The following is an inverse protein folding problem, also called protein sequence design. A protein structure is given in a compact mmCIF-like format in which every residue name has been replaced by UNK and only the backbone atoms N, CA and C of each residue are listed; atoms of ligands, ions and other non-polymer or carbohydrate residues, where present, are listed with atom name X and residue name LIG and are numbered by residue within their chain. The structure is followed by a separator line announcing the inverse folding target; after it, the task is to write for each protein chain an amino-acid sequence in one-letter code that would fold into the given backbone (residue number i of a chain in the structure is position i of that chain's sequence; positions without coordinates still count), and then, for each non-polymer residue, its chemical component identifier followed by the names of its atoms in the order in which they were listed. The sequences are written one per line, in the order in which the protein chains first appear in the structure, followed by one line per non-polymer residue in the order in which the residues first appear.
data_IF_376035775518
#
_entry.id   IF_376035775518
#
_cell.length_a   1.000
_cell.length_b   1.000
_cell.length_c   1.000
_cell.angle_alpha   90.00
_cell.angle_beta   90.00
_cell.angle_gamma   90.00
#
_symmetry.space_group_name_H-M   'P 1'
#
loop_
_entity.id
_entity.type
_entity.pdbx_description
1 polymer ?
#
# COMPACT_ATOMS: atom_id res chain seq x y z
N UNK A 1 26.53 -6.48 14.63
CA UNK A 1 25.45 -8.19 14.70
C UNK A 1 25.71 -8.90 13.60
N UNK A 2 24.99 -10.06 13.41
CA UNK A 2 25.31 -10.88 12.49
C UNK A 2 23.73 -10.67 11.38
N UNK A 3 24.28 -10.29 10.32
CA UNK A 3 22.40 -10.03 9.72
C UNK A 3 21.85 -11.64 9.80
N UNK A 4 20.15 -10.65 9.60
CA UNK A 4 18.91 -12.05 10.20
C UNK A 4 19.25 -13.11 8.96
N UNK A 5 18.77 -14.08 8.72
CA UNK A 5 18.38 -15.54 8.15
C UNK A 5 17.20 -15.20 7.74
N UNK A 6 16.64 -15.12 6.54
CA UNK A 6 15.37 -14.82 6.03
C UNK A 6 15.01 -15.94 5.53
N UNK A 7 13.39 -16.74 5.67
CA UNK A 7 13.03 -17.67 4.70
C UNK A 7 12.17 -17.30 4.19
N UNK A 8 11.79 -17.77 2.98
CA UNK A 8 10.77 -16.87 1.64
C UNK A 8 9.81 -18.14 1.71
N UNK A 9 8.85 -17.78 2.34
CA UNK A 9 7.64 -19.10 2.36
C UNK A 9 6.76 -18.30 0.71
N UNK A 10 6.34 -19.68 0.06
CA UNK A 10 5.50 -19.57 -1.23
C UNK A 10 6.01 -18.66 -1.88
N UNK A 11 7.07 -19.06 -2.74
CA UNK A 11 7.82 -19.08 -3.92
C UNK A 11 6.82 -18.38 -5.58
N UNK A 12 5.86 -17.96 -5.63
CA UNK A 12 5.18 -18.17 -6.70
C UNK A 12 5.58 -16.56 -7.11
N UNK A 13 4.41 -15.82 -7.91
CA UNK A 13 4.69 -14.54 -8.53
C UNK A 13 5.40 -13.24 -7.78
N UNK A 14 5.03 -12.91 -6.85
CA UNK A 14 5.52 -12.27 -5.34
C UNK A 14 6.52 -12.50 -4.97
N UNK A 15 7.18 -13.96 -4.26
CA UNK A 15 7.71 -14.41 -3.66
C UNK A 15 8.77 -15.10 -4.44
N UNK A 16 9.22 -14.76 -5.52
CA UNK A 16 10.40 -15.35 -6.03
C UNK A 16 10.67 -14.05 -6.08
N UNK A 17 10.11 -12.91 -6.12
CA UNK A 17 11.18 -11.36 -6.35
C UNK A 17 11.30 -10.89 -4.79
N UNK A 18 10.53 -11.73 -3.38
CA UNK A 18 11.13 -11.33 -2.35
C UNK A 18 12.42 -12.41 -2.45
N UNK A 19 12.21 -13.63 -2.72
CA UNK A 19 13.74 -14.34 -2.54
C UNK A 19 15.02 -13.89 -3.47
N UNK A 20 14.22 -13.44 -4.83
CA UNK A 20 16.20 -12.18 -5.31
C UNK A 20 15.99 -11.37 -4.56
N UNK A 21 15.39 -10.08 -4.22
CA UNK A 21 16.04 -8.94 -3.56
C UNK A 21 17.06 -9.39 -1.81
N UNK A 22 16.49 -10.61 -1.31
CA UNK A 22 16.87 -10.94 0.19
C UNK A 22 17.91 -11.63 0.15
N UNK A 23 18.15 -12.10 -1.79
CA UNK A 23 19.72 -13.13 -1.78
C UNK A 23 20.57 -11.58 -2.61
N UNK A 24 19.88 -10.56 -3.00
CA UNK A 24 20.74 -9.34 -3.60
C UNK A 24 20.66 -8.63 -2.01
N UNK A 25 20.17 -9.10 -0.86
CA UNK A 25 20.64 -8.43 0.33
C UNK A 25 21.74 -9.04 1.18
N UNK A 26 21.72 -10.59 0.63
CA UNK A 26 22.66 -11.41 1.47
C UNK A 26 21.97 -12.07 2.44
N UNK A 27 21.08 -12.26 2.84
CA UNK A 27 20.22 -12.35 4.05
C UNK A 27 19.15 -13.73 3.32
N UNK A 28 19.02 -13.80 2.18
CA UNK A 28 18.39 -15.46 2.12
C UNK A 28 18.68 -16.53 2.16
N UNK A 29 18.02 -17.25 3.43
CA UNK A 29 18.72 -18.23 4.18
C UNK A 29 17.83 -19.58 3.50
N UNK A 30 16.70 -19.80 3.13
CA UNK A 30 16.02 -20.67 2.38
C UNK A 30 15.01 -20.39 1.74
N UNK A 31 13.97 -21.14 1.08
CA UNK A 31 12.65 -21.01 0.48
C UNK A 31 11.42 -22.10 0.26
N UNK A 32 10.55 -21.73 0.64
CA UNK A 32 9.79 -22.57 0.70
C UNK A 32 8.39 -22.70 -0.49
N UNK A 33 8.18 -23.95 -0.25
CA UNK A 33 6.54 -23.60 -1.80
C UNK A 33 6.14 -24.98 -1.77
N UNK A 34 4.91 -25.08 -1.66
CA UNK A 34 4.41 -26.11 -1.59
C UNK A 34 4.41 -27.38 -2.67
N UNK A 35 4.41 -26.68 -3.94
CA UNK A 35 5.24 -26.64 -5.34
C UNK A 35 6.80 -27.25 -4.88
N UNK A 36 6.72 -28.25 -4.55
CA UNK A 36 8.44 -28.80 -4.81
C UNK A 36 9.40 -28.59 -5.86
N UNK A 37 9.01 -28.43 -6.97
CA UNK A 37 9.47 -28.57 -8.78
C UNK A 37 9.56 -26.98 -8.31
N UNK A 38 8.62 -25.80 -8.11
CA UNK A 38 8.96 -24.88 -7.69
C UNK A 38 9.83 -24.21 -6.88
N UNK A 39 9.69 -24.77 -5.58
CA UNK A 39 10.66 -24.63 -4.64
C UNK A 39 12.39 -24.86 -4.69
N UNK A 40 12.44 -26.09 -5.65
CA UNK A 40 13.62 -26.04 -5.88
C UNK A 40 14.18 -25.27 -7.55
N UNK A 41 13.20 -25.04 -8.11
CA UNK A 41 13.86 -24.02 -9.31
C UNK A 41 14.27 -23.00 -8.86
N UNK A 42 13.54 -21.94 -7.79
CA UNK A 42 13.90 -20.89 -7.18
C UNK A 42 15.06 -21.04 -6.10
N UNK A 43 15.17 -22.39 -5.09
CA UNK A 43 16.73 -22.75 -4.47
C UNK A 43 18.02 -22.41 -5.81
N UNK A 44 17.76 -23.55 -6.58
CA UNK A 44 18.66 -23.47 -8.11
C UNK A 44 19.26 -22.13 -8.21
N UNK A 45 18.42 -21.15 -8.09
CA UNK A 45 19.06 -19.75 -8.77
C UNK A 45 19.82 -19.06 -7.74
N UNK A 46 19.56 -19.84 -6.75
CA UNK A 46 20.02 -18.83 -5.26
C UNK A 46 21.11 -19.67 -4.66
N UNK A 47 21.87 -20.79 -4.89
CA UNK A 47 22.17 -21.89 -4.20
C UNK A 47 21.90 -22.04 -2.75
N UNK A 48 20.65 -21.75 -2.41
CA UNK A 48 20.13 -21.95 -1.32
C UNK A 48 19.24 -22.97 -0.86
N UNK A 49 19.15 -23.67 0.37
CA UNK A 49 18.07 -25.16 0.92
C UNK A 49 16.19 -24.44 0.53
N UNK A 50 15.56 -25.79 0.02
CA UNK A 50 14.47 -25.57 -0.13
C UNK A 50 13.66 -26.73 0.63
N UNK A 51 12.26 -26.43 0.97
CA UNK A 51 11.68 -26.98 1.47
C UNK A 51 10.00 -26.93 0.97
N UNK A 52 9.71 -28.34 1.14
CA UNK A 52 7.85 -28.29 0.85
C UNK A 52 6.83 -28.10 1.96
N UNK A 53 7.41 -28.13 3.20
CA UNK A 53 7.06 -27.24 4.47
C UNK A 53 7.65 -26.49 5.12
N UNK A 54 6.98 -25.59 5.30
CA UNK A 54 7.44 -24.25 5.93
C UNK A 54 7.60 -24.63 7.53
N UNK A 55 7.35 -25.47 8.37
CA UNK A 55 8.20 -25.66 9.61
C UNK A 55 9.58 -26.40 9.55
N UNK A 56 9.89 -26.31 8.66
CA UNK A 56 11.04 -26.83 8.10
C UNK A 56 12.48 -26.09 7.89
N UNK A 57 11.42 -25.00 8.14
CA UNK A 57 12.19 -23.93 8.78
C UNK A 57 13.00 -23.58 9.96
N UNK A 58 12.12 -23.87 11.16
CA UNK A 58 12.11 -23.61 12.70
C UNK A 58 13.52 -23.92 13.08
N UNK A 59 14.18 -22.74 13.66
CA UNK A 59 15.68 -23.16 14.46
C UNK A 59 16.69 -22.86 12.83
N UNK A 60 16.41 -22.50 11.59
CA UNK A 60 17.17 -21.89 10.62
C UNK A 60 16.93 -20.81 10.25
N UNK A 61 16.13 -20.13 10.71
CA UNK A 61 16.16 -18.51 10.16
C UNK A 61 15.63 -17.78 11.60
N UNK A 62 15.89 -16.60 11.25
CA UNK A 62 15.72 -15.55 12.41
C UNK A 62 14.61 -14.43 12.13
N UNK A 63 13.64 -14.78 10.22
CA UNK A 63 13.11 -13.72 10.23
C UNK A 63 12.20 -14.85 9.03
N UNK A 64 10.70 -14.75 8.31
CA UNK A 64 10.50 -15.03 7.63
C UNK A 64 9.42 -14.21 6.58
N UNK A 65 9.40 -14.15 5.09
CA UNK A 65 8.57 -13.47 4.48
C UNK A 65 7.53 -14.24 3.70
N UNK A 66 6.46 -14.48 3.78
CA UNK A 66 4.94 -14.78 3.38
C UNK A 66 4.25 -13.92 2.52
N UNK A 67 4.80 -14.90 1.08
CA UNK A 67 4.15 -14.84 0.22
C UNK A 67 3.31 -15.63 -1.07
N UNK A 68 2.82 -17.06 0.01
CA UNK A 68 1.50 -17.86 -0.31
C UNK A 68 0.55 -17.19 -0.88
N UNK A 69 -0.92 -17.82 -1.03
CA UNK A 69 -2.29 -17.20 -1.25
C UNK A 69 -2.75 -17.22 0.02
N UNK A 70 -3.57 -15.75 0.25
CA UNK A 70 -4.03 -15.19 1.44
C UNK A 70 -5.33 -16.13 2.17
N UNK A 71 -5.61 -17.24 2.20
CA UNK A 71 -6.18 -18.45 2.68
C UNK A 71 -5.24 -19.00 3.63
N UNK A 72 -3.72 -18.94 3.21
CA UNK A 72 -2.25 -19.81 4.04
C UNK A 72 -2.17 -18.70 4.72
N UNK A 73 -2.25 -17.74 4.61
CA UNK A 73 -1.61 -16.56 5.32
C UNK A 73 -1.47 -16.38 7.03
N UNK A 74 -2.73 -16.55 7.75
CA UNK A 74 -2.76 -17.00 8.99
C UNK A 74 -2.24 -18.42 9.72
N UNK A 75 -2.66 -19.16 8.79
CA UNK A 75 -1.91 -20.40 9.14
C UNK A 75 -0.28 -20.40 9.68
N UNK A 76 -0.01 -19.77 8.64
CA UNK A 76 1.79 -19.66 8.65
C UNK A 76 2.36 -19.03 9.22
N UNK A 77 1.92 -17.73 8.94
CA UNK A 77 2.35 -16.60 9.93
C UNK A 77 1.89 -16.90 11.76
N UNK A 78 0.64 -17.52 12.37
CA UNK A 78 0.73 -18.23 13.54
C UNK A 78 1.64 -18.95 13.97
N UNK A 79 2.19 -19.64 13.30
CA UNK A 79 3.39 -20.68 13.68
C UNK A 79 4.65 -19.75 13.76
N UNK A 80 5.16 -19.29 13.23
CA UNK A 80 6.26 -17.99 13.47
C UNK A 80 6.07 -17.33 14.48
N UNK A 81 5.18 -16.36 14.22
CA UNK A 81 4.90 -15.44 15.22
C UNK A 81 4.47 -16.23 17.19
N UNK A 82 3.92 -17.32 17.32
CA UNK A 82 3.78 -18.01 18.07
C UNK A 82 5.03 -18.15 18.81
N UNK A 83 6.32 -18.46 17.99
CA UNK A 83 8.06 -18.73 18.13
C UNK A 83 8.39 -17.68 18.40
N UNK A 84 7.90 -16.55 18.52
CA UNK A 84 9.14 -14.99 18.32
C UNK A 84 10.11 -14.89 17.44
N UNK A 85 9.16 -15.42 16.02
CA UNK A 85 9.56 -15.21 14.49
C UNK A 85 9.05 -14.04 14.22
N UNK A 86 9.94 -12.58 13.55
CA UNK A 86 9.50 -11.49 12.69
C UNK A 86 8.90 -12.18 11.84
N UNK A 87 7.64 -11.64 11.21
CA UNK A 87 6.74 -12.36 9.67
C UNK A 87 6.87 -10.90 9.44
N UNK A 88 6.85 -10.73 7.81
CA UNK A 88 6.60 -10.01 6.87
C UNK A 88 5.33 -11.14 5.91
N UNK A 89 4.23 -10.36 5.58
CA UNK A 89 2.79 -10.90 5.01
C UNK A 89 2.66 -10.22 4.17
N UNK A 90 2.60 -10.83 2.61
CA UNK A 90 1.46 -10.06 1.56
C UNK A 90 0.07 -10.10 1.60
N UNK A 91 0.42 -8.49 1.27
CA UNK A 91 -1.43 -8.20 1.07
C UNK A 91 -2.35 -9.28 0.53
N UNK A 92 -3.81 -9.16 0.72
CA UNK A 92 -4.03 -8.96 2.64
C UNK A 92 -3.47 -9.65 3.28
N UNK A 93 -3.58 -8.76 4.47
CA UNK A 93 -2.96 -9.28 5.51
C UNK A 93 -3.27 -11.34 6.11
N UNK A 94 -4.64 -10.96 6.10
CA UNK A 94 -5.20 -12.67 6.51
C UNK A 94 -7.17 -12.67 5.50
N UNK A 95 -7.37 -13.66 5.73
CA UNK A 95 -8.76 -14.07 4.48
C UNK A 95 -9.95 -13.06 5.54
N UNK A 96 -9.82 -12.97 6.91
CA UNK A 96 -10.59 -12.12 7.96
C UNK A 96 -10.23 -11.18 8.75
N UNK A 97 -10.72 -10.12 9.24
CA UNK A 97 -10.46 -8.94 9.97
C UNK A 97 -10.20 -9.92 11.96
N UNK A 98 -10.78 -10.83 12.42
CA UNK A 98 -10.68 -11.64 13.32
C UNK A 98 -8.98 -12.08 13.34
N UNK A 99 -8.46 -13.04 12.09
CA UNK A 99 -7.50 -13.30 11.95
C UNK A 99 -6.21 -12.69 11.96
N UNK A 100 -6.29 -11.56 11.22
CA UNK A 100 -5.39 -10.07 11.40
C UNK A 100 -5.13 -9.71 12.70
N UNK A 101 -6.05 -9.65 13.59
CA UNK A 101 -5.64 -9.03 14.99
C UNK A 101 -5.36 -10.09 16.14
N UNK A 102 -6.01 -11.87 15.78
CA UNK A 102 -5.05 -12.55 16.06
C UNK A 102 -3.68 -12.45 15.98
N UNK A 103 -3.17 -12.30 14.93
CA UNK A 103 -1.74 -12.17 13.79
C UNK A 103 -0.99 -10.78 15.00
N UNK A 104 -1.80 -9.77 14.97
CA UNK A 104 -1.45 -8.54 15.97
C UNK A 104 -1.22 -8.64 17.24
N UNK A 105 -2.17 -9.54 17.92
CA UNK A 105 -2.03 -9.93 19.32
C UNK A 105 -0.73 -10.92 19.46
N UNK A 106 -0.63 -11.82 18.94
CA UNK A 106 0.48 -12.50 18.94
C UNK A 106 1.80 -12.04 18.92
N UNK A 107 2.21 -11.06 17.87
CA UNK A 107 3.32 -10.50 17.24
C UNK A 107 3.59 -9.26 18.94
N UNK A 108 2.62 -8.50 19.41
CA UNK A 108 2.88 -7.96 20.54
C UNK A 108 3.39 -8.60 21.81
N UNK A 109 2.32 -10.14 22.10
CA UNK A 109 3.23 -10.95 22.78
C UNK A 109 4.43 -11.63 22.93
N UNK A 110 5.02 -11.90 21.74
CA UNK A 110 6.53 -11.94 21.40
C UNK A 110 7.40 -11.43 21.72
N UNK A 111 6.25 -9.60 21.26
CA UNK A 111 7.30 -8.73 21.08
C UNK A 111 8.61 -8.68 19.71
N UNK A 112 8.17 -8.58 18.34
CA UNK A 112 8.58 -9.22 17.20
C UNK A 112 7.99 -8.53 16.35
N UNK A 113 8.49 -8.20 15.60
CA UNK A 113 7.73 -7.20 14.53
C UNK A 113 6.73 -8.10 13.19
N UNK A 114 5.93 -7.86 12.90
CA UNK A 114 4.86 -7.88 11.86
C UNK A 114 4.58 -6.87 10.79
N UNK A 115 5.26 -7.20 9.87
CA UNK A 115 4.71 -6.06 8.22
C UNK A 115 4.11 -6.68 8.13
N UNK A 116 3.30 -5.39 6.78
CA UNK A 116 2.25 -6.15 5.85
C UNK A 116 2.88 -5.73 4.72
N UNK A 117 3.06 -6.14 3.86
CA UNK A 117 3.51 -6.01 2.30
C UNK A 117 2.81 -4.97 1.34
N UNK A 118 2.29 -4.00 1.93
CA UNK A 118 1.72 -2.73 1.41
C UNK A 118 2.59 -1.82 0.77
N UNK A 119 3.60 -2.50 -0.65
CA UNK A 119 4.11 -2.25 -1.08
C UNK A 119 4.69 -0.85 -1.58
N UNK A 120 3.26 -0.24 -2.63
CA UNK A 120 3.01 1.15 -2.21
C UNK A 120 3.08 2.36 -1.53
N UNK A 121 3.42 1.69 -0.27
CA UNK A 121 3.94 2.62 1.15
C UNK A 121 5.27 3.13 0.73
N UNK A 122 6.07 2.14 -0.31
CA UNK A 122 7.46 2.46 0.18
C UNK A 122 7.86 3.00 -1.66
N UNK A 123 6.47 3.09 -2.34
CA UNK A 123 6.72 4.51 -3.72
C UNK A 123 7.53 5.61 -3.66
N UNK A 124 8.35 5.71 -4.57
CA UNK A 124 9.59 7.11 -4.11
C UNK A 124 8.45 8.08 -4.28
N UNK A 125 7.01 8.30 -5.35
CA UNK A 125 6.41 9.17 -5.40
C UNK A 125 5.91 9.22 -4.19
N UNK A 126 5.57 8.27 -3.07
CA UNK A 126 4.54 8.96 -1.71
C UNK A 126 5.42 9.31 -1.04
N UNK A 127 6.80 8.33 -0.54
CA UNK A 127 7.71 8.56 0.45
C UNK A 127 8.35 10.08 0.25
N UNK A 128 8.07 10.51 -0.81
CA UNK A 128 8.82 11.86 -0.67
C UNK A 128 7.91 12.99 -0.54
N UNK A 129 6.31 12.78 -0.32
CA UNK A 129 5.82 13.87 0.25
C UNK A 129 4.40 13.67 1.24
N UNK A 130 5.35 12.54 2.02
CA UNK A 130 4.50 12.00 3.30
C UNK A 130 4.52 12.66 4.27
N UNK A 131 5.93 13.51 4.58
CA UNK A 131 6.30 14.48 5.60
C UNK A 131 5.92 15.86 5.35
N UNK A 132 5.32 16.50 3.74
CA UNK A 132 4.74 17.33 3.26
C UNK A 132 3.49 18.00 3.59
N UNK A 133 2.71 16.61 3.67
CA UNK A 133 1.17 16.30 3.81
C UNK A 133 0.49 16.36 5.39
N UNK A 134 0.43 18.10 6.14
CA UNK A 134 -0.45 18.00 7.03
C UNK A 134 -1.87 18.23 7.05
N UNK A 135 -2.12 17.57 7.75
CA UNK A 135 -4.25 17.82 7.77
C UNK A 135 -4.59 17.65 6.49
N UNK A 136 -4.20 16.63 5.88
CA UNK A 136 -5.55 17.01 4.75
C UNK A 136 -6.77 17.29 4.77
N UNK A 137 -7.34 17.85 3.92
CA UNK A 137 -8.86 18.09 4.25
C UNK A 137 -9.79 17.37 2.90
N UNK A 138 -9.19 17.44 1.81
CA UNK A 138 -9.35 16.24 0.70
C UNK A 138 -8.20 15.44 0.09
N UNK A 139 -8.72 14.31 -0.03
CA UNK A 139 -7.77 13.38 -1.20
C UNK A 139 -8.85 12.80 -1.70
N UNK A 140 -8.24 12.57 -3.10
CA UNK A 140 -8.91 12.22 -4.83
C UNK A 140 -7.69 11.06 -4.90
N UNK A 141 -8.08 9.84 -5.56
CA UNK A 141 -7.25 8.42 -5.19
C UNK A 141 -7.99 8.14 -6.80
N UNK A 142 -7.28 7.80 -7.85
CA UNK A 142 -7.64 6.94 -9.23
C UNK A 142 -6.61 5.86 -9.51
N UNK A 143 -6.95 5.08 -8.95
CA UNK A 143 -6.22 3.24 -9.52
C UNK A 143 -6.87 2.92 -10.76
N UNK A 144 -6.59 2.82 -12.25
CA UNK A 144 -7.60 2.71 -12.79
C UNK A 144 -6.66 1.70 -13.70
N UNK A 145 -7.05 0.37 -14.36
CA UNK A 145 -5.93 -0.03 -14.80
C UNK A 145 -7.08 -1.03 -16.01
N UNK A 146 -6.29 -1.54 -17.23
CA UNK A 146 -6.45 -2.20 -18.62
C UNK A 146 -7.04 -3.56 -17.72
N UNK A 147 -8.20 -4.41 -18.35
CA UNK A 147 -8.70 -5.79 -18.36
C UNK A 147 -7.15 -6.72 -18.47
N UNK A 148 -7.16 -7.46 -17.45
CA UNK A 148 -6.18 -8.49 -17.47
C UNK A 148 -7.15 -9.54 -17.15
N UNK A 149 -6.58 -11.17 -17.55
CA UNK A 149 -7.11 -12.44 -17.05
C UNK A 149 -6.74 -12.27 -15.40
N UNK A 150 -6.04 -12.27 -14.86
CA UNK A 150 -5.40 -12.38 -13.36
C UNK A 150 -6.48 -11.65 -12.00
N UNK A 151 -6.34 -12.35 -10.96
CA UNK A 151 -7.01 -11.74 -10.31
C UNK A 151 -9.10 -11.83 -10.45
N UNK A 152 -9.45 -12.26 -11.50
CA UNK A 152 -10.57 -12.52 -11.65
C UNK A 152 -11.59 -13.21 -10.33
N UNK A 153 -11.33 -13.51 -9.56
CA UNK A 153 -11.47 -14.44 -8.53
C UNK A 153 -11.99 -13.30 -7.36
N UNK A 154 -11.27 -12.42 -7.38
CA UNK A 154 -11.26 -11.58 -6.50
C UNK A 154 -11.74 -9.99 -6.71
N UNK A 155 -12.22 -9.38 -5.52
CA UNK A 155 -12.91 -8.16 -6.25
C UNK A 155 -11.77 -7.11 -6.07
N UNK A 156 -12.27 -5.66 -6.87
CA UNK A 156 -11.36 -4.42 -7.35
C UNK A 156 -11.14 -3.94 -6.22
N UNK A 157 -11.96 -4.15 -4.69
CA UNK A 157 -11.15 -3.10 -3.86
C UNK A 157 -9.73 -4.25 -2.73
N UNK A 158 -10.04 -5.83 -2.67
CA UNK A 158 -9.24 -5.92 -2.16
C UNK A 158 -8.19 -6.21 -3.06
N UNK A 159 -7.82 -6.37 -4.66
CA UNK A 159 -6.88 -6.58 -5.55
C UNK A 159 -6.25 -4.90 -5.85
N UNK A 160 -7.04 -4.07 -5.88
CA UNK A 160 -6.42 -2.53 -6.39
C UNK A 160 -7.01 -1.88 -5.35
N UNK A 161 -7.79 -1.44 -5.06
CA UNK A 161 -8.32 -0.20 -3.92
C UNK A 161 -7.57 -0.28 -2.64
N UNK A 162 -7.03 -1.43 -2.29
CA UNK A 162 -6.45 -1.87 -0.72
C UNK A 162 -5.19 -1.13 -0.62
N UNK A 163 -4.65 -1.33 -1.86
CA UNK A 163 -3.15 -0.01 -1.92
C UNK A 163 -3.63 1.15 -1.42
N UNK A 164 -4.43 1.94 -1.95
CA UNK A 164 -4.93 2.97 -1.54
C UNK A 164 -5.43 3.47 -0.46
N UNK A 165 -6.20 2.33 -0.08
CA UNK A 165 -6.82 2.60 1.55
C UNK A 165 -6.04 2.47 2.47
N UNK A 166 -4.68 1.74 2.24
CA UNK A 166 -3.68 2.42 3.39
C UNK A 166 -2.84 3.00 3.37
N UNK A 167 -2.80 3.64 2.10
CA UNK A 167 -2.21 5.46 2.22
C UNK A 167 -3.04 5.61 2.49
N UNK A 168 -4.21 6.17 2.28
CA UNK A 168 -5.27 7.15 2.80
C UNK A 168 -5.48 7.27 4.41
N UNK A 169 -5.41 5.77 4.74
CA UNK A 169 -5.68 5.64 6.34
C UNK A 169 -4.28 6.31 6.81
N UNK A 170 -3.47 5.93 6.40
CA UNK A 170 -2.11 6.39 6.86
C UNK A 170 -1.88 8.04 6.76
N UNK A 171 -2.61 8.97 5.94
CA UNK A 171 -2.14 10.32 5.41
C UNK A 171 -3.41 11.06 6.23
N UNK A 172 -4.66 10.69 6.70
CA UNK A 172 -6.05 10.88 7.19
C UNK A 172 -5.52 11.20 9.40
N UNK A 173 -4.80 9.90 9.07
CA UNK A 173 -4.34 10.10 10.73
C UNK A 173 -5.40 10.09 11.62
N UNK A 174 -6.66 9.52 11.21
CA UNK A 174 -7.85 9.85 11.95
C UNK A 174 -8.77 8.87 12.13
N UNK A 175 -10.11 8.59 12.79
CA UNK A 175 -10.58 7.73 12.70
C UNK A 175 -11.88 7.69 11.30
N UNK A 176 -12.14 6.30 10.76
CA UNK A 176 -12.86 6.92 9.74
C UNK A 176 -14.65 6.77 10.58
N UNK A 177 -15.34 7.30 10.32
CA UNK A 177 -16.59 7.45 10.31
C UNK A 177 -17.67 7.36 9.26
N UNK A 178 -17.57 7.59 8.48
CA UNK A 178 -18.77 6.59 7.18
C UNK A 178 -18.16 6.18 6.11
N UNK A 179 -18.53 5.60 5.10
CA UNK A 179 -18.48 5.17 4.06
C UNK A 179 -19.64 4.89 3.29
N UNK A 180 -19.58 5.79 2.45
CA UNK A 180 -20.52 5.31 1.00
C UNK A 180 -19.56 4.83 0.06
N UNK A 181 -20.26 3.61 -0.72
CA UNK A 181 -19.26 3.14 -1.86
C UNK A 181 -20.68 2.41 -3.29
N UNK A 182 -20.07 2.49 -4.42
CA UNK A 182 -20.77 1.60 -5.23
C UNK A 182 -19.62 1.08 -5.97
N UNK A 183 -20.33 0.13 -6.25
CA UNK A 183 -19.50 -0.86 -7.74
C UNK A 183 -20.32 -1.87 -7.92
N UNK A 184 -19.44 -1.98 -9.39
CA UNK A 184 -20.39 -2.52 -10.70
C UNK A 184 -19.45 -4.59 -10.89
N UNK A 185 -19.96 -5.06 -11.14
CA UNK A 185 -20.01 -6.53 -11.55
C UNK A 185 -20.07 -6.52 -13.17
N UNK A 186 -19.18 -6.58 -14.09
CA UNK A 186 -19.41 -6.55 -15.88
C UNK A 186 -18.96 -7.54 -16.31
N UNK A 187 -17.54 -8.47 -15.82
CA UNK A 187 -17.10 -9.47 -16.52
C UNK A 187 -16.62 -10.82 -15.71
N UNK A 188 -17.03 -10.62 -14.70
CA UNK A 188 -16.42 -12.02 -13.32
C UNK A 188 -17.54 -12.25 -12.57
N UNK A 189 -18.58 -11.38 -12.24
CA UNK A 189 -19.39 -11.90 -11.24
C UNK A 189 -19.06 -11.62 -10.06
N UNK A 190 -17.49 -10.41 -9.86
CA UNK A 190 -17.29 -9.77 -8.91
C UNK A 190 -17.03 -8.56 -8.96
N UNK A 191 -16.98 -7.29 -8.36
CA UNK A 191 -16.81 -6.23 -8.49
C UNK A 191 -15.39 -5.65 -9.31
N UNK A 192 -15.66 -5.32 -11.18
CA UNK A 192 -14.71 -5.17 -11.66
C UNK A 192 -14.05 -3.60 -11.84
N UNK A 193 -15.11 -2.74 -10.95
CA UNK A 193 -15.06 -0.94 -10.70
C UNK A 193 -15.69 -0.81 -9.03
N UNK A 194 -14.84 0.03 -8.48
CA UNK A 194 -15.62 0.47 -7.34
C UNK A 194 -15.08 2.23 -6.98
N UNK A 195 -16.09 2.98 -6.43
CA UNK A 195 -15.72 3.97 -5.98
C UNK A 195 -16.19 3.95 -4.96
N UNK A 196 -15.55 4.64 -3.59
CA UNK A 196 -15.93 4.89 -2.62
C UNK A 196 -15.30 6.07 -1.91
N UNK A 197 -16.79 7.01 -0.86
CA UNK A 197 -16.41 8.15 -0.68
C UNK A 197 -16.34 7.94 1.32
N UNK A 198 -14.83 8.20 1.93
CA UNK A 198 -14.57 7.68 3.08
C UNK A 198 -14.49 9.33 3.75
N UNK A 199 -15.11 9.18 5.10
CA UNK A 199 -14.82 10.94 6.07
C UNK A 199 -14.45 10.12 7.17
N UNK A 200 -13.57 11.16 7.84
CA UNK A 200 -12.82 10.28 9.20
C UNK A 200 -13.21 11.56 9.93
N UNK A 201 -13.11 11.41 11.16
CA UNK A 201 -13.82 12.16 12.76
C UNK A 201 -13.18 13.88 12.61
N UNK A 202 -12.21 14.05 11.97
CA UNK A 202 -11.53 15.30 11.94
C UNK A 202 -11.82 16.18 10.70
N UNK A 203 -12.70 15.68 10.23
CA UNK A 203 -13.42 16.44 8.83
C UNK A 203 -12.84 16.11 7.38
N UNK A 204 -11.93 15.53 7.37
CA UNK A 204 -11.16 14.72 6.09
C UNK A 204 -12.11 14.18 5.67
N UNK A 205 -11.68 14.12 3.89
CA UNK A 205 -12.59 13.25 3.42
C UNK A 205 -11.72 12.69 1.90
N UNK A 206 -11.91 11.55 1.74
CA UNK A 206 -11.26 10.59 0.66
C UNK A 206 -12.20 10.30 -0.20
N UNK A 207 -12.06 10.51 -1.59
CA UNK A 207 -12.59 9.69 -2.43
C UNK A 207 -12.00 8.73 -3.81
N UNK A 208 -11.95 7.60 -3.73
CA UNK A 208 -11.15 6.42 -4.21
C UNK A 208 -12.28 5.65 -5.22
N UNK A 209 -11.36 5.89 -6.50
CA UNK A 209 -12.02 5.37 -7.37
C UNK A 209 -10.60 4.27 -8.08
N UNK A 210 -11.38 2.76 -8.25
CA UNK A 210 -10.69 1.74 -8.37
C UNK A 210 -11.12 0.66 -9.86
N UNK A 211 -10.87 0.47 -10.80
CA UNK A 211 -11.11 0.09 -11.71
C UNK A 211 -10.21 -0.86 -12.49
N UNK A 212 -10.53 -2.50 -12.94
CA UNK A 212 -9.83 -2.91 -13.73
C UNK A 212 -10.26 -3.33 -15.46
N UNK A 213 -11.39 -2.64 -15.56
CA UNK A 213 -11.24 -2.42 -17.24
C UNK A 213 -11.67 -1.22 -17.85
N UNK A 214 -10.70 -0.74 -17.54
CA UNK A 214 -10.55 1.15 -18.05
C UNK A 214 -9.42 1.00 -18.88
N UNK A 215 -9.65 2.17 -20.36
CA UNK A 215 -9.40 1.99 -21.43
C UNK A 215 -7.62 2.58 -21.32
N UNK A 216 -7.22 3.23 -19.58
CA UNK A 216 -6.08 2.96 -19.60
C UNK A 216 -5.57 3.21 -18.47
N UNK A 217 -4.51 2.98 -18.41
CA UNK A 217 -3.64 2.85 -16.72
C UNK A 217 -3.15 4.31 -15.98
N UNK A 218 -4.03 4.34 -14.95
CA UNK A 218 -3.61 5.79 -13.71
C UNK A 218 -3.57 5.10 -12.60
N UNK A 219 -2.80 5.40 -11.58
CA UNK A 219 -2.22 5.42 -10.64
C UNK A 219 -1.97 7.20 -10.03
N UNK A 220 -3.08 8.09 -9.91
CA UNK A 220 -2.92 9.57 -9.44
C UNK A 220 -3.58 9.43 -7.86
N UNK A 221 -2.76 10.44 -7.09
CA UNK A 221 -3.69 10.73 -5.66
C UNK A 221 -3.48 12.41 -5.96
N UNK A 222 -4.22 12.91 -5.23
CA UNK A 222 -4.78 14.37 -4.85
C UNK A 222 -4.75 15.09 -3.74
N UNK A 223 -3.88 15.40 -2.93
CA UNK A 223 -3.87 15.47 -1.91
C UNK A 223 -3.82 17.41 -1.27
N UNK A 224 -5.32 17.67 -0.94
CA UNK A 224 -5.54 19.07 -0.60
C UNK A 224 -5.83 19.10 0.91
N UNK A 225 -4.46 20.51 1.25
CA UNK A 225 -4.01 20.49 2.40
C UNK A 225 -4.33 21.64 2.87
N UNK A 226 -4.50 22.29 4.62
CA UNK A 226 -4.55 23.58 4.70
C UNK A 226 -4.06 24.99 4.01
N UNK A 227 -2.30 23.88 3.73
CA UNK A 227 -1.06 25.02 3.06
C UNK A 227 -0.62 24.38 2.18
N UNK A 228 -1.00 23.24 1.29
CA UNK A 228 -0.53 22.99 0.35
C UNK A 228 -1.78 22.01 -0.72
N UNK A 229 -1.38 21.55 -1.92
CA UNK A 229 -1.83 21.20 -2.92
C UNK A 229 -0.84 20.29 -3.15
N UNK A 230 -0.81 18.55 -3.20
CA UNK A 230 0.17 17.84 -3.72
C UNK A 230 -0.58 16.90 -4.71
N UNK A 231 0.11 16.95 -5.60
CA UNK A 231 -0.18 15.25 -6.69
C UNK A 231 1.01 14.51 -7.04
N UNK A 232 0.34 13.25 -6.85
CA UNK A 232 1.74 12.28 -6.66
C UNK A 232 0.64 11.48 -7.94
N UNK A 233 1.91 11.09 -8.54
CA UNK A 233 1.30 9.89 -9.75
C UNK A 233 2.49 9.01 -9.50
N UNK A 234 2.18 7.44 -9.44
CA UNK A 234 2.80 6.16 -8.54
C UNK A 234 3.35 5.76 -9.99
N UNK A 235 2.95 5.68 -11.20
CA UNK A 235 2.93 5.41 -12.12
C UNK A 235 3.92 5.36 -12.78
N UNK A 236 3.78 7.14 -13.20
CA UNK A 236 4.87 7.98 -13.78
C UNK A 236 6.08 8.29 -12.75
N UNK A 237 6.11 7.89 -11.98
CA UNK A 237 7.01 8.34 -10.70
C UNK A 237 7.49 9.92 -10.33
N UNK A 238 6.16 10.49 -10.26
CA UNK A 238 6.50 11.99 -10.40
C UNK A 238 5.84 12.65 -9.29
N UNK A 239 5.88 13.32 -8.45
CA UNK A 239 5.13 14.33 -7.29
C UNK A 239 5.37 15.64 -7.52
N UNK A 240 4.01 16.59 -6.89
CA UNK A 240 4.23 17.86 -7.07
C UNK A 240 3.67 18.74 -6.40
N UNK A 241 4.31 19.75 -5.94
CA UNK A 241 3.54 20.21 -4.85
C UNK A 241 3.70 21.87 -4.64
N UNK A 242 2.49 21.92 -4.84
CA UNK A 242 1.45 23.26 -4.99
C UNK A 242 1.89 24.60 -3.73
N UNK A 243 2.08 25.40 -3.77
CA UNK A 243 1.45 26.17 -2.28
C UNK A 243 1.54 27.68 -2.75
N UNK A 244 0.48 28.58 -2.10
CA UNK A 244 0.12 29.57 -2.20
C UNK A 244 0.15 30.36 -0.89
N UNK A 245 0.29 31.64 -0.85
CA UNK A 245 0.25 32.62 0.22
C UNK A 245 -1.05 33.60 0.20
N UNK A 246 -1.44 34.23 1.14
CA UNK A 246 -2.86 34.97 1.68
C UNK A 246 -3.10 35.48 0.36
N UNK A 247 -1.40 36.72 0.22
CA UNK A 247 -1.58 37.51 -1.05
C UNK A 247 -1.88 37.31 -2.51
N UNK A 248 -1.86 36.27 -2.54
CA UNK A 248 -2.35 35.39 -4.08
C UNK A 248 -3.69 35.92 -4.39
N UNK A 249 -4.66 35.53 -2.87
CA UNK A 249 -6.10 35.77 -3.45
C UNK A 249 -6.54 37.20 -3.78
N UNK A 250 -5.48 38.02 -2.42
CA UNK A 250 -5.71 39.55 -3.09
C UNK A 250 -5.33 39.97 -4.65
N UNK A 251 -4.41 39.42 -4.86
CA UNK A 251 -3.60 39.41 -6.58
C UNK A 251 -4.97 39.13 -7.37
N UNK A 252 -5.79 37.59 -7.04
CA UNK A 252 -6.21 37.42 -7.84
C UNK A 252 -7.55 38.58 -8.55
N UNK A 253 -7.80 38.85 -6.81
CA UNK A 253 -8.82 39.72 -6.87
C UNK A 253 -9.00 40.94 -7.45
N UNK A 254 -8.06 41.15 -8.29
CA UNK A 254 -7.60 42.34 -8.62
C UNK A 254 -7.50 42.53 -10.55
N UNK A 255 -7.35 41.62 -10.64
CA UNK A 255 -7.09 40.69 -12.30
C UNK A 255 -9.01 40.77 -12.83
N UNK A 256 -9.60 41.15 -14.04
CA UNK A 256 -10.30 41.30 -14.73
C UNK A 256 -11.38 39.99 -14.92
N UNK A 257 -12.55 39.98 -14.46
CA UNK A 257 -13.55 39.32 -14.08
C UNK A 257 -14.69 39.67 -15.27
N UNK A 258 -14.63 40.29 -16.25
CA UNK A 258 -15.45 40.08 -17.22
C UNK A 258 -14.89 39.15 -18.31
N UNK A 259 -13.47 38.46 -18.17
CA UNK A 259 -13.50 37.42 -19.21
C UNK A 259 -12.86 36.35 -18.91
N UNK A 260 -12.07 35.22 -18.84
CA UNK A 260 -11.59 34.47 -18.67
C UNK A 260 -10.55 34.75 -18.79
N UNK A 261 -9.71 34.81 -17.48
CA UNK A 261 -8.05 34.72 -17.39
C UNK A 261 -7.35 33.73 -18.18
N UNK A 262 -6.59 34.32 -18.93
CA UNK A 262 -5.03 33.82 -19.89
C UNK A 262 -3.27 33.91 -19.00
N UNK A 263 -3.32 33.26 -19.50
CA UNK A 263 -1.67 33.64 -18.97
C UNK A 263 -0.60 34.58 -19.14
N UNK A 264 -0.89 35.78 -20.11
CA UNK A 264 -0.66 37.12 -19.62
C UNK A 264 -0.99 37.70 -18.12
N UNK A 265 -2.59 37.54 -18.24
CA UNK A 265 -2.74 37.67 -16.52
C UNK A 265 -2.29 37.22 -15.52
N UNK A 266 -1.81 35.70 -15.46
CA UNK A 266 -1.40 34.78 -14.37
C UNK A 266 0.18 35.72 -14.54
N UNK A 267 0.72 35.99 -15.65
CA UNK A 267 2.31 36.24 -15.48
C UNK A 267 2.25 37.66 -14.59
N UNK A 268 0.93 38.53 -14.31
CA UNK A 268 1.39 39.79 -13.39
C UNK A 268 1.49 39.84 -12.13
N UNK A 269 1.23 38.33 -11.51
CA UNK A 269 1.12 37.35 -10.48
C UNK A 269 2.25 37.53 -9.87
N UNK A 270 2.81 38.31 -8.74
CA UNK A 270 4.24 37.99 -8.03
C UNK A 270 4.53 36.24 -7.97
N UNK A 271 5.61 35.86 -7.96
CA UNK A 271 5.91 34.26 -8.33
C UNK A 271 6.01 33.99 -6.90
N UNK A 272 6.66 35.26 -5.81
CA UNK A 272 6.59 35.00 -4.75
C UNK A 272 5.32 34.60 -3.82
N UNK A 273 3.89 35.07 -4.37
CA UNK A 273 2.71 34.52 -4.09
C UNK A 273 2.30 32.94 -4.21
N UNK A 274 3.04 32.43 -4.91
CA UNK A 274 2.85 30.51 -4.67
C UNK A 274 4.16 30.16 -5.42
N UNK A 275 3.92 28.91 -5.07
CA UNK A 275 5.57 27.86 -5.54
C UNK A 275 4.57 26.71 -6.44
N UNK A 276 5.09 26.03 -7.53
CA UNK A 276 5.04 25.06 -7.82
C UNK A 276 6.06 24.43 -7.67
N UNK A 277 6.46 23.40 -7.25
CA UNK A 277 7.86 22.29 -7.30
C UNK A 277 7.99 21.17 -6.99
N UNK A 278 8.37 20.73 -8.58
CA UNK A 278 8.63 19.16 -8.48
C UNK A 278 9.24 18.57 -7.81
N UNK A 279 8.68 17.55 -6.88
CA UNK A 279 9.40 16.42 -6.22
C UNK A 279 10.43 15.57 -6.50
N UNK A 280 11.84 16.04 -6.29
CA UNK A 280 12.78 14.74 -6.81
C UNK A 280 12.70 14.05 -6.05
N UNK A 281 12.71 12.99 -6.32
CA UNK A 281 12.29 11.38 -6.03
C UNK A 281 13.52 10.57 -6.05
N UNK A 282 13.39 9.96 -4.78
CA UNK A 282 15.14 8.74 -4.40
C UNK A 282 14.84 7.69 -5.57
N UNK A 283 15.55 7.28 -6.64
CA UNK A 283 15.09 6.15 -7.58
C UNK A 283 16.03 4.74 -6.42
N UNK A 284 14.46 3.69 -6.07
CA UNK A 284 14.44 2.85 -5.61
C UNK A 284 13.49 1.17 -6.10
N UNK A 285 14.14 0.62 -6.31
CA UNK A 285 12.56 -0.77 -6.30
C UNK A 285 11.49 -0.53 -5.14
N UNK A 286 10.61 -0.48 -5.11
CA UNK A 286 9.40 -0.14 -3.82
C UNK A 286 9.61 -1.80 -3.21
N UNK A 287 9.65 -2.85 -3.90
CA UNK A 287 9.94 -3.62 -2.99
C UNK A 287 11.06 -4.25 -2.22
N UNK A 288 12.05 -3.68 -2.97
CA UNK A 288 13.30 -3.66 -2.39
C UNK A 288 13.63 -2.62 -0.57
N UNK A 289 12.41 -1.54 -1.02
CA UNK A 289 12.42 -0.86 0.36
C UNK A 289 11.87 -1.20 1.14
N UNK A 290 11.08 -2.14 0.68
CA UNK A 290 9.73 -2.79 1.69
C UNK A 290 10.57 -3.80 2.58
N UNK A 291 11.73 -4.77 1.88
CA UNK A 291 11.50 -5.82 2.59
C UNK A 291 13.36 -5.37 3.25
N UNK A 292 14.09 -4.22 2.72
CA UNK A 292 15.00 -3.29 3.83
C UNK A 292 14.39 -3.07 4.88
N UNK A 293 13.17 -2.15 5.17
CA UNK A 293 12.77 -1.88 6.10
C UNK A 293 12.41 -2.80 7.51
N UNK A 294 11.61 -3.64 6.43
CA UNK A 294 11.74 -4.86 7.34
C UNK A 294 12.48 -5.37 7.95
N UNK A 295 14.05 -5.78 7.23
CA UNK A 295 14.98 -6.11 7.95
C UNK A 295 15.66 -5.37 8.92
N UNK A 296 15.42 -3.81 8.60
CA UNK A 296 15.70 -2.64 9.78
C UNK A 296 15.13 -2.82 10.71
N UNK A 297 13.79 -3.17 11.03
CA UNK A 297 12.77 -3.08 11.96
C UNK A 297 13.09 -4.59 12.88
N UNK A 298 13.51 -5.75 12.36
CA UNK A 298 13.98 -6.89 12.88
C UNK A 298 15.33 -6.59 13.84
N UNK A 299 16.57 -6.17 12.94
CA UNK A 299 17.86 -6.03 13.26
C UNK A 299 17.97 -4.84 14.53
N UNK A 300 17.15 -4.16 14.83
CA UNK A 300 16.72 -2.88 15.47
C UNK A 300 16.03 -3.29 16.62
N UNK A 301 15.11 -4.16 17.20
CA UNK A 301 13.84 -4.66 17.56
C UNK A 301 12.73 -3.17 17.46
N UNK A 302 12.63 -2.58 16.07
CA UNK A 302 11.81 -1.48 16.17
C UNK A 302 10.25 -2.23 15.75
N UNK A 303 9.14 -1.17 16.01
CA UNK A 303 7.81 -1.54 14.93
C UNK A 303 8.39 -0.84 13.34
N UNK A 304 7.56 -2.19 12.46
CA UNK A 304 7.95 -1.91 11.13
C UNK A 304 7.02 -0.55 10.73
N UNK A 305 7.43 0.09 9.54
CA UNK A 305 6.53 1.04 8.64
C UNK A 305 5.36 0.73 8.45
N UNK A 306 5.26 -0.61 8.34
CA UNK A 306 3.53 -0.76 7.89
C UNK A 306 3.67 -1.94 9.18
N UNK A 307 2.96 -1.92 10.30
CA UNK A 307 3.06 -2.97 11.17
C UNK A 307 1.79 -3.75 10.74
N UNK A 308 1.38 -4.76 11.30
CA UNK A 308 0.17 -5.63 11.17
C UNK A 308 -1.43 -4.79 11.21
N UNK A 309 -1.31 -3.98 12.72
CA UNK A 309 -2.35 -2.93 12.62
C UNK A 309 -2.39 -1.83 11.78
N UNK A 310 -2.33 -1.92 10.77
CA UNK A 310 -2.42 -0.96 9.61
C UNK A 310 -2.56 -1.87 8.57
N UNK A 311 -2.22 -3.10 8.41
CA UNK A 311 -3.10 -4.35 7.59
C UNK A 311 -4.61 -4.72 8.12
N UNK A 312 -4.64 -4.40 9.13
CA UNK A 312 -6.42 -4.56 9.69
C UNK A 312 -7.46 -3.18 9.71
N UNK A 313 -6.56 -2.32 9.63
CA UNK A 313 -7.24 -1.44 9.43
C UNK A 313 -8.04 -1.35 8.02
N UNK A 314 -6.43 -1.43 6.82
CA UNK A 314 -6.93 -1.30 5.89
C UNK A 314 -8.28 -2.50 5.03
N UNK A 315 -7.85 -3.32 6.34
CA UNK A 315 -9.13 -5.03 5.47
C UNK A 315 -10.79 -4.50 6.22
N UNK A 316 -10.46 -3.88 7.09
CA UNK A 316 -11.57 -3.16 7.86
C UNK A 316 -11.98 -2.07 6.98
N UNK A 317 -11.64 -0.85 6.77
CA UNK A 317 -12.52 -0.35 5.39
C UNK A 317 -12.74 -1.03 3.93
N UNK A 318 -11.68 -1.54 3.47
CA UNK A 318 -12.11 -2.99 2.83
C UNK A 318 -13.49 -3.42 2.53
N UNK A 319 -13.38 -4.30 3.83
CA UNK A 319 -15.10 -4.92 4.19
C UNK A 319 -16.27 -3.90 4.11
N UNK A 320 -15.98 -3.01 4.87
CA UNK A 320 -17.15 -1.67 5.15
C UNK A 320 -17.50 -1.45 3.65
N UNK A 321 -16.21 -1.18 2.60
CA UNK A 321 -16.86 -0.69 1.12
C UNK A 321 -17.86 -1.88 0.77
N UNK A 322 -16.99 -2.87 0.78
CA UNK A 322 -17.79 -3.91 0.29
C UNK A 322 -19.18 -4.51 0.45
N UNK A 323 -19.26 -3.97 1.77
CA UNK A 323 -20.54 -3.76 2.49
C UNK A 323 -21.75 -2.84 2.24
N UNK A 324 -21.41 -1.62 1.94
CA UNK A 324 -22.47 -0.70 1.28
C UNK A 324 -22.38 -0.66 -0.34
N UNK A 325 -21.41 -1.23 -0.99
CA UNK A 325 -21.28 -1.94 -2.36
C UNK A 325 -22.61 -2.23 -2.48
N UNK A 326 -22.61 -3.76 -1.48
CA UNK A 326 -23.71 -4.69 -1.64
C UNK A 326 -25.26 -4.31 -1.51
N UNK A 327 -25.06 -3.37 -0.53
CA UNK A 327 -26.41 -2.56 0.18
C UNK A 327 -27.48 -1.86 -0.44
N UNK A 328 -26.08 -1.30 -1.48
CA UNK A 328 -26.59 -0.16 -2.67
C UNK A 328 -27.74 -1.03 -3.82
N UNK A 329 -28.58 -0.30 -3.99
CA UNK A 329 -30.25 -1.00 -5.10
C UNK A 329 -29.71 0.35 -6.17
N UNK A 330 -29.29 -0.67 -7.50
CA UNK A 330 -29.59 0.64 -8.69
C UNK A 330 -30.61 0.05 -9.03
N UNK A 331 -31.42 1.02 -9.86
CA UNK A 331 -33.11 1.60 -10.07
C UNK A 331 -33.09 1.76 -11.40
#
# INVERSE_FOLDING_TARGET
MTRPRVGVIGVGHLGKQHARIYHQLGVLAAVVDADAARAAEIAGLYSVPHFSDFRQLFGKVDAVSIAVPTVGHHEVAKEFLSRGIPTLIEKPLTKTIEQGEELCRLARANKVALQVGHVERFNPAVTAVLDVIRKPRFIEVHRLSPFRFRSSDIDVVLDLMIHDLDIVLHLARSPLVRVDAVGMALLFGKEDMANARLEFEDGCVANLTASRISDKQMRKTRIFSEDCYVTVDTLAKEAWIYRTTPQLGEALAKLPKDRDLNLADLATIPKEFYSIQEVKLEEHEPLARELQSFLDAVEHGRDPVVPGEHGVRAMQAAETILKEMRAHRWK
#
